data_IF_000972923038
#
_entry.id   IF_000972923038
#
_cell.length_a   1.000
_cell.length_b   1.000
_cell.length_c   1.000
_cell.angle_alpha   90.00
_cell.angle_beta   90.00
_cell.angle_gamma   90.00
#
_symmetry.space_group_name_H-M   'P 1'
#
loop_
_entity.id
_entity.type
_entity.pdbx_description
1 polymer ?
#
# COMPACT_ATOMS: atom_id res chain seq x y z
N UNK A 1 -8.36 -43.57 42.78
CA UNK A 1 -7.56 -43.65 41.64
C UNK A 1 -8.38 -42.73 40.33
N UNK A 2 -8.32 -41.96 39.97
CA UNK A 2 -7.86 -40.38 40.67
C UNK A 2 -7.96 -38.99 39.86
N UNK A 3 -7.66 -38.56 40.65
CA UNK A 3 -7.94 -36.35 40.45
C UNK A 3 -7.54 -35.95 39.23
N UNK A 4 -8.88 -35.88 38.43
CA UNK A 4 -8.70 -34.88 36.99
C UNK A 4 -8.14 -33.67 37.38
N UNK A 5 -6.72 -33.81 37.64
CA UNK A 5 -6.33 -32.04 38.19
C UNK A 5 -5.51 -31.80 37.05
N UNK A 6 -6.38 -30.25 36.55
CA UNK A 6 -5.86 -29.34 35.78
C UNK A 6 -5.08 -29.11 34.52
N UNK A 7 -5.60 -28.88 33.56
CA UNK A 7 -5.61 -27.85 32.34
C UNK A 7 -6.73 -27.64 31.71
N UNK A 8 -7.27 -27.03 32.02
CA UNK A 8 -7.91 -25.59 31.38
C UNK A 8 -7.13 -25.40 29.87
N UNK A 9 -7.64 -25.97 29.28
CA UNK A 9 -6.90 -25.52 27.56
C UNK A 9 -7.35 -24.48 27.13
N UNK A 10 -7.00 -23.26 27.95
CA UNK A 10 -7.43 -21.77 27.42
C UNK A 10 -6.49 -22.62 25.67
N UNK A 11 -7.59 -22.27 25.03
CA UNK A 11 -7.72 -22.81 23.60
C UNK A 11 -6.71 -21.65 23.33
N UNK A 12 -4.81 -21.64 23.20
CA UNK A 12 -4.21 -20.80 22.35
C UNK A 12 -4.54 -20.45 21.27
N UNK A 13 -5.60 -19.30 20.93
CA UNK A 13 -5.53 -18.91 19.03
C UNK A 13 -3.78 -19.23 18.06
N UNK A 14 -4.57 -20.07 17.67
CA UNK A 14 -3.30 -20.53 16.51
C UNK A 14 -2.54 -19.25 16.26
N UNK A 15 -1.33 -19.77 16.30
CA UNK A 15 -0.18 -18.99 16.02
C UNK A 15 -0.10 -18.40 14.63
N UNK A 16 -0.68 -16.89 14.90
CA UNK A 16 -0.62 -16.61 13.27
C UNK A 16 0.66 -16.59 12.85
N UNK A 17 0.12 -17.04 11.05
CA UNK A 17 1.20 -17.42 10.62
C UNK A 17 2.39 -15.75 10.60
N UNK A 18 3.69 -16.17 10.70
CA UNK A 18 4.38 -14.97 10.39
C UNK A 18 4.64 -14.15 9.13
N UNK A 19 4.21 -12.97 9.49
CA UNK A 19 3.58 -11.82 8.52
C UNK A 19 4.43 -12.01 7.57
N UNK A 20 4.26 -11.89 6.30
CA UNK A 20 5.21 -11.85 4.74
C UNK A 20 5.86 -10.63 5.14
N UNK A 21 7.03 -10.87 4.56
CA UNK A 21 8.02 -9.87 4.88
C UNK A 21 7.65 -8.28 4.13
N UNK A 22 8.74 -7.53 4.64
CA UNK A 22 7.87 -6.23 3.96
C UNK A 22 8.02 -6.29 2.58
N UNK A 23 7.47 -5.07 1.39
CA UNK A 23 8.59 -5.07 0.10
C UNK A 23 9.34 -4.52 0.10
N UNK A 24 10.34 -5.33 -0.54
CA UNK A 24 11.68 -3.74 -0.70
C UNK A 24 11.16 -2.91 -1.44
N UNK A 25 11.56 -1.44 -0.96
CA UNK A 25 11.23 -0.12 -1.54
C UNK A 25 12.07 0.10 -2.63
N UNK A 26 12.20 1.13 -3.70
CA UNK A 26 12.63 1.17 -4.59
C UNK A 26 13.99 2.56 -4.29
N UNK A 27 14.72 2.01 -4.67
CA UNK A 27 16.30 2.82 -3.86
C UNK A 27 16.32 4.07 -4.78
N UNK A 28 15.17 4.08 -5.65
CA UNK A 28 15.11 5.56 -6.38
C UNK A 28 14.73 6.74 -5.76
N UNK A 29 15.27 8.19 -5.80
CA UNK A 29 14.54 9.15 -5.17
C UNK A 29 12.81 9.34 -5.51
N UNK A 30 13.04 9.60 -7.05
CA UNK A 30 11.54 9.51 -7.06
C UNK A 30 10.35 8.83 -6.00
N UNK A 31 10.65 7.63 -5.89
CA UNK A 31 9.87 6.88 -4.73
C UNK A 31 9.44 7.85 -3.53
N UNK A 32 10.16 8.36 -3.13
CA UNK A 32 10.01 9.59 -1.51
C UNK A 32 9.11 11.10 -2.46
N UNK A 33 9.51 11.39 -3.29
CA UNK A 33 8.79 12.29 -4.23
C UNK A 33 7.21 11.87 -4.58
N UNK A 34 7.22 11.05 -5.04
CA UNK A 34 5.84 10.28 -5.34
C UNK A 34 5.03 9.87 -4.34
N UNK A 35 5.41 9.28 -3.10
CA UNK A 35 4.71 9.30 -1.96
C UNK A 35 4.29 10.77 -0.95
N UNK A 36 5.79 11.59 -1.42
CA UNK A 36 5.15 12.92 -0.75
C UNK A 36 3.49 13.61 -1.47
N UNK A 37 3.81 13.52 -2.54
CA UNK A 37 2.34 13.59 -3.29
C UNK A 37 1.18 13.04 -2.81
N UNK A 38 1.27 11.71 -2.88
CA UNK A 38 0.19 11.44 -2.17
C UNK A 38 -0.37 11.42 -0.96
N UNK A 39 0.78 11.37 -0.09
CA UNK A 39 0.14 11.53 1.74
C UNK A 39 -0.31 13.22 1.82
N UNK A 40 -0.04 13.89 0.94
CA UNK A 40 -0.35 15.20 0.64
C UNK A 40 -2.17 15.30 0.40
N UNK A 41 -2.44 14.50 -0.64
CA UNK A 41 -3.54 14.81 -1.62
C UNK A 41 -4.42 14.23 -0.58
N UNK A 42 -5.74 15.08 -0.52
CA UNK A 42 -7.22 14.63 0.12
C UNK A 42 -7.95 13.48 -0.62
N UNK A 43 -7.99 13.57 -1.55
CA UNK A 43 -8.56 12.44 -2.48
C UNK A 43 -7.67 12.06 -3.18
N UNK A 44 -7.62 10.85 -4.06
CA UNK A 44 -7.55 10.07 -5.31
C UNK A 44 -6.74 10.99 -5.96
N UNK A 45 -5.88 10.62 -6.74
CA UNK A 45 -4.85 11.31 -7.98
C UNK A 45 -5.31 10.59 -9.20
N UNK A 46 -5.35 10.97 -9.80
CA UNK A 46 -5.22 10.55 -11.63
C UNK A 46 -3.79 10.69 -12.17
N UNK A 47 -3.01 9.85 -12.53
CA UNK A 47 -1.95 10.10 -13.51
C UNK A 47 -1.32 11.51 -13.88
N UNK A 48 -2.10 12.13 -14.62
CA UNK A 48 -1.80 13.64 -14.81
C UNK A 48 -1.27 14.26 -13.71
N UNK A 49 -2.38 14.41 -13.04
CA UNK A 49 -2.10 15.46 -11.73
C UNK A 49 -1.18 15.13 -10.75
N UNK A 50 -0.57 13.64 -10.94
CA UNK A 50 0.80 13.43 -10.07
C UNK A 50 1.86 13.60 -11.21
N UNK A 51 1.90 13.31 -12.22
CA UNK A 51 2.84 14.70 -12.37
C UNK A 51 2.73 16.07 -12.78
N UNK A 52 1.66 16.38 -13.51
CA UNK A 52 1.65 18.13 -12.90
C UNK A 52 2.22 18.45 -11.40
N UNK A 53 2.05 17.81 -10.18
CA UNK A 53 2.34 18.05 -8.90
C UNK A 53 4.29 17.84 -8.49
N UNK A 54 4.47 16.78 -9.69
CA UNK A 54 5.69 16.54 -9.42
C UNK A 54 6.79 17.43 -10.48
N UNK A 55 6.04 18.49 -11.29
CA UNK A 55 6.82 19.20 -12.05
C UNK A 55 7.18 18.67 -13.50
N UNK A 56 6.35 17.51 -13.91
CA UNK A 56 6.77 16.94 -14.90
C UNK A 56 6.69 17.41 -15.98
N UNK A 57 6.58 17.44 -17.23
CA UNK A 57 6.31 17.66 -18.43
C UNK A 57 5.56 17.01 -19.02
N UNK A 58 3.84 17.09 -19.50
CA UNK A 58 3.06 16.36 -19.71
C UNK A 58 3.03 16.79 -20.99
N UNK A 59 3.42 15.36 -21.96
CA UNK A 59 2.82 15.35 -23.28
C UNK A 59 1.91 15.51 -23.58
N UNK A 60 1.06 16.04 -24.83
CA UNK A 60 -0.57 16.28 -25.46
C UNK A 60 -0.89 14.49 -25.54
N UNK A 61 -2.16 14.25 -25.34
CA UNK A 61 -3.19 13.32 -25.26
C UNK A 61 -3.34 13.47 -26.91
N UNK A 62 -2.87 12.81 -27.95
CA UNK A 62 -2.98 12.49 -28.64
C UNK A 62 -4.60 11.35 -29.24
N UNK A 63 -5.07 10.78 -27.74
CA UNK A 63 -5.81 10.14 -27.78
C UNK A 63 -7.44 10.98 -27.81
N UNK A 64 -7.86 11.01 -28.68
CA UNK A 64 -8.86 12.09 -28.83
C UNK A 64 -9.69 10.81 -28.10
N UNK A 65 -10.43 11.93 -26.92
CA UNK A 65 -11.23 11.28 -25.87
C UNK A 65 -12.99 10.79 -26.97
N UNK A 66 -12.98 9.52 -27.84
CA UNK A 66 -13.41 8.82 -28.53
C UNK A 66 -14.82 7.87 -27.31
N UNK A 67 -15.39 9.16 -27.04
CA UNK A 67 -17.15 8.47 -26.37
C UNK A 67 -17.37 7.49 -27.53
N UNK A 68 -17.24 6.50 -27.50
CA UNK A 68 -17.89 5.44 -28.41
C UNK A 68 -19.21 5.46 -27.81
#
# INVERSE_FOLDING_TARGET
>A
MTENRGSTLLELPDPQPPAPPAPKLPDHPAYRQIMAVFTSADAPLRARRVCEAMDMEIAPSDIDNTRL
#
